data_IF_868802994598
#
_entry.id   IF_868802994598
#
_cell.length_a   1.000
_cell.length_b   1.000
_cell.length_c   1.000
_cell.angle_alpha   90.00
_cell.angle_beta   90.00
_cell.angle_gamma   90.00
#
_symmetry.space_group_name_H-M   'P 1'
#
loop_
_entity.id
_entity.type
_entity.pdbx_description
1 polymer ?
#
# COMPACT_ATOMS: atom_id res chain seq x y z
N UNK A 1 -11.13 38.69 -6.75
CA UNK A 1 -10.16 38.51 -5.83
C UNK A 1 -10.86 39.96 -4.78
N UNK A 2 -10.09 40.84 -4.12
CA UNK A 2 -10.82 41.38 -2.80
C UNK A 2 -10.36 43.02 -4.16
N UNK A 3 -9.70 43.08 -5.42
CA UNK A 3 -9.51 44.59 -5.86
C UNK A 3 -10.81 44.20 -6.96
N UNK A 4 -12.10 43.45 -7.25
CA UNK A 4 -13.09 42.93 -7.98
C UNK A 4 -12.56 42.81 -9.24
N UNK A 5 -11.54 41.85 -9.36
CA UNK A 5 -11.25 41.32 -10.94
C UNK A 5 -11.50 39.74 -10.40
N UNK A 6 -11.89 39.37 -11.62
CA UNK A 6 -12.50 38.12 -11.60
C UNK A 6 -11.80 36.73 -11.70
N UNK A 7 -11.47 36.04 -10.43
CA UNK A 7 -10.81 34.64 -10.39
C UNK A 7 -10.63 33.96 -11.65
N UNK A 8 -9.54 33.45 -12.11
CA UNK A 8 -9.44 32.58 -13.60
C UNK A 8 -8.21 31.17 -12.84
N UNK A 9 -8.44 29.82 -13.43
CA UNK A 9 -7.95 29.20 -13.61
C UNK A 9 -6.92 29.12 -12.18
N UNK A 10 -7.69 29.13 -10.96
CA UNK A 10 -7.03 28.51 -9.92
C UNK A 10 -7.73 28.48 -8.75
N UNK A 11 -6.95 27.97 -7.78
CA UNK A 11 -7.41 27.32 -6.49
C UNK A 11 -8.04 28.77 -5.54
N UNK A 12 -9.16 28.38 -4.95
CA UNK A 12 -9.57 29.21 -3.94
C UNK A 12 -9.64 28.67 -2.20
N UNK A 13 -9.76 29.46 -1.67
CA UNK A 13 -9.13 29.13 -0.27
C UNK A 13 -10.32 30.03 0.21
N UNK A 14 -11.54 29.45 1.21
CA UNK A 14 -12.58 30.03 1.47
C UNK A 14 -13.19 29.42 2.52
N UNK A 15 -12.25 30.17 3.80
CA UNK A 15 -12.29 29.42 5.18
C UNK A 15 -11.11 28.37 5.25
N UNK A 16 -12.29 27.16 5.78
CA UNK A 16 -11.50 25.61 5.79
C UNK A 16 -12.03 24.88 4.13
N UNK A 17 -12.70 25.66 3.13
CA UNK A 17 -12.90 24.46 1.95
C UNK A 17 -12.28 25.66 0.58
N UNK A 18 -11.67 24.41 0.01
CA UNK A 18 -11.11 25.11 -1.57
C UNK A 18 -12.17 24.49 -2.36
N UNK A 19 -12.22 25.41 -3.66
CA UNK A 19 -12.48 25.81 -4.73
C UNK A 19 -11.69 25.78 -5.70
N UNK A 20 -12.56 25.59 -7.22
CA UNK A 20 -11.60 25.63 -8.44
C UNK A 20 -12.63 26.61 -9.37
N UNK A 21 -11.91 27.30 -10.09
CA UNK A 21 -12.45 28.30 -11.13
C UNK A 21 -11.29 28.03 -12.28
N UNK A 22 -12.42 27.57 -13.20
CA UNK A 22 -11.68 27.59 -14.99
C UNK A 22 -11.33 28.83 -15.17
N UNK A 23 -10.56 28.99 -16.64
CA UNK A 23 -9.81 30.06 -17.00
C UNK A 23 -11.04 31.05 -17.88
N UNK A 24 -12.54 30.77 -17.23
CA UNK A 24 -13.33 31.17 -18.39
C UNK A 24 -14.09 31.71 -16.41
N UNK A 25 -13.61 31.68 -15.50
CA UNK A 25 -14.04 31.67 -13.94
C UNK A 25 -15.24 31.05 -13.92
N UNK A 26 -15.31 29.91 -14.08
CA UNK A 26 -16.29 29.25 -13.88
C UNK A 26 -16.09 27.63 -12.70
N UNK A 27 -16.90 27.73 -11.71
CA UNK A 27 -16.38 26.89 -10.92
C UNK A 27 -16.49 25.88 -11.25
N UNK A 28 -15.45 25.02 -10.69
CA UNK A 28 -15.71 23.33 -10.91
C UNK A 28 -16.72 22.53 -10.09
N UNK A 29 -17.40 21.56 -10.22
CA UNK A 29 -18.37 20.83 -9.79
C UNK A 29 -18.48 19.65 -10.44
N UNK A 30 -18.46 18.61 -9.42
CA UNK A 30 -18.81 16.92 -9.97
C UNK A 30 -17.42 16.65 -10.65
N UNK A 31 -16.28 17.11 -10.59
CA UNK A 31 -15.69 16.97 -11.71
C UNK A 31 -14.09 16.82 -10.88
N UNK A 32 -13.26 15.93 -11.14
CA UNK A 32 -11.82 16.00 -11.18
C UNK A 32 -11.18 16.92 -11.71
N UNK A 33 -10.13 17.74 -10.78
CA UNK A 33 -9.45 18.78 -11.64
C UNK A 33 -7.63 18.56 -11.24
N UNK A 34 -6.98 18.68 -12.53
CA UNK A 34 -5.03 18.43 -12.04
C UNK A 34 -5.24 20.09 -11.94
N UNK A 35 -4.13 20.08 -10.82
CA UNK A 35 -4.04 21.51 -10.68
C UNK A 35 -1.92 21.09 -10.63
N UNK A 36 -1.86 22.00 -11.41
CA UNK A 36 0.10 22.24 -11.32
C UNK A 36 0.56 22.38 -9.77
N UNK A 37 1.55 21.61 -9.55
CA UNK A 37 1.95 21.17 -7.88
C UNK A 37 3.76 22.16 -8.14
N UNK A 38 3.74 22.91 -6.68
CA UNK A 38 4.09 23.71 -6.91
C UNK A 38 5.69 23.05 -6.47
N UNK A 39 5.72 22.20 -6.00
CA UNK A 39 6.73 21.27 -5.48
C UNK A 39 7.30 20.32 -6.87
N UNK A 40 6.67 20.32 -8.23
CA UNK A 40 7.19 19.57 -9.35
C UNK A 40 8.41 19.72 -9.55
N UNK A 41 8.83 18.63 -9.59
CA UNK A 41 10.73 18.07 -9.69
C UNK A 41 11.31 17.92 -8.48
N UNK A 42 10.76 17.67 -7.25
CA UNK A 42 11.36 17.30 -6.43
C UNK A 42 11.22 15.98 -6.66
N UNK A 43 12.15 15.18 -5.96
CA UNK A 43 11.66 13.89 -5.27
C UNK A 43 10.48 13.13 -4.74
N UNK A 44 9.98 12.27 -5.55
CA UNK A 44 8.23 11.72 -5.03
C UNK A 44 7.40 12.98 -5.02
N UNK A 45 7.60 14.05 -5.72
CA UNK A 45 6.74 14.99 -5.77
C UNK A 45 6.07 14.20 -7.36
N UNK A 46 4.87 15.06 -7.86
CA UNK A 46 3.96 14.63 -8.67
C UNK A 46 3.46 15.89 -9.57
N UNK A 47 3.77 15.67 -11.08
CA UNK A 47 4.16 17.39 -11.69
C UNK A 47 2.59 18.12 -11.51
N UNK A 48 1.26 17.17 -10.54
CA UNK A 48 0.22 17.73 -10.82
C UNK A 48 -0.52 17.14 -9.21
N UNK A 49 -1.40 17.83 -8.97
CA UNK A 49 -2.26 17.62 -7.50
C UNK A 49 -3.56 17.02 -8.36
N UNK A 50 -3.91 16.09 -7.43
CA UNK A 50 -5.72 15.81 -7.98
C UNK A 50 -6.49 16.28 -6.99
N UNK A 51 -7.65 17.08 -7.56
CA UNK A 51 -8.73 17.41 -6.56
C UNK A 51 -9.92 16.62 -7.05
N UNK A 52 -11.23 16.71 -6.11
CA UNK A 52 -12.37 16.27 -6.41
C UNK A 52 -13.36 17.46 -5.94
N UNK A 53 -13.71 17.56 -6.50
CA UNK A 53 -14.93 19.15 -6.51
C UNK A 53 -16.29 18.68 -6.37
N UNK A 54 -17.14 18.48 -5.32
CA UNK A 54 -18.50 18.34 -5.53
C UNK A 54 -19.10 19.10 -5.98
N UNK A 55 -20.73 18.63 -5.54
CA UNK A 55 -21.70 19.36 -6.83
C UNK A 55 -22.26 20.82 -6.22
N UNK A 56 -21.32 20.96 -4.90
CA UNK A 56 -21.60 22.35 -3.76
C UNK A 56 -20.41 23.14 -4.70
N UNK A 57 -19.32 22.30 -5.37
CA UNK A 57 -18.24 23.16 -5.51
C UNK A 57 -16.83 22.96 -4.70
N UNK A 58 -17.15 22.62 -3.39
CA UNK A 58 -16.33 22.21 -2.66
C UNK A 58 -15.59 21.15 -2.74
N UNK A 59 -14.07 20.89 -2.66
CA UNK A 59 -13.08 19.84 -2.72
C UNK A 59 -13.59 19.26 -1.55
N UNK A 60 -13.31 17.82 -1.94
CA UNK A 60 -13.65 16.48 -1.18
C UNK A 60 -12.38 16.79 -0.20
N UNK A 61 -12.28 16.62 1.29
CA UNK A 61 -10.58 16.80 1.62
C UNK A 61 -11.53 15.45 3.36
N UNK A 62 -10.21 15.33 3.78
CA UNK A 62 -10.10 14.49 5.04
C UNK A 62 -11.13 14.99 5.84
N UNK A 63 -10.45 16.40 6.24
CA UNK A 63 -11.19 17.57 7.32
C UNK A 63 -10.77 16.84 8.72
N UNK A 64 -11.40 16.74 9.51
CA UNK A 64 -11.15 16.94 10.76
C UNK A 64 -10.99 15.22 11.24
N UNK A 65 -10.77 14.67 10.55
CA UNK A 65 -10.46 13.08 10.66
C UNK A 65 -9.05 13.21 11.32
N UNK A 66 -9.27 12.70 12.00
CA UNK A 66 -7.85 12.13 12.64
C UNK A 66 -6.66 10.65 11.75
N UNK A 67 -7.96 9.71 11.27
CA UNK A 67 -7.43 8.83 10.48
C UNK A 67 -7.74 9.29 9.15
N UNK A 68 -7.56 8.58 7.99
CA UNK A 68 -7.82 8.61 6.72
C UNK A 68 -9.35 7.92 6.49
N UNK A 69 -10.19 9.01 5.79
CA UNK A 69 -11.50 8.95 5.46
C UNK A 69 -11.63 8.55 3.83
N UNK A 70 -12.39 7.99 3.91
CA UNK A 70 -11.94 6.90 2.68
C UNK A 70 -13.03 7.68 1.53
N UNK A 71 -13.61 7.94 0.81
CA UNK A 71 -14.57 8.75 -0.11
C UNK A 71 -14.95 7.78 -1.39
N UNK A 72 -16.35 7.68 -1.83
CA UNK A 72 -16.30 6.98 -2.92
C UNK A 72 -16.83 7.98 -3.84
N UNK A 73 -16.47 8.15 -5.25
CA UNK A 73 -15.96 8.65 -6.49
C UNK A 73 -16.50 7.76 -7.55
N UNK A 74 -17.43 7.44 -8.34
CA UNK A 74 -17.97 6.70 -9.37
C UNK A 74 -17.48 5.09 -9.07
N UNK A 75 -17.94 4.76 -7.89
CA UNK A 75 -17.84 3.79 -7.72
C UNK A 75 -16.02 3.18 -7.30
N UNK A 76 -15.34 3.90 -7.31
CA UNK A 76 -14.51 3.41 -6.63
C UNK A 76 -13.89 4.64 -5.71
N UNK A 77 -12.74 4.37 -4.42
CA UNK A 77 -12.63 4.42 -3.18
C UNK A 77 -11.42 5.40 -3.26
N UNK A 78 -11.30 6.52 -2.88
CA UNK A 78 -10.00 7.44 -3.16
C UNK A 78 -9.59 8.14 -1.68
N UNK A 79 -8.67 8.58 -0.97
CA UNK A 79 -8.47 9.55 -0.34
C UNK A 79 -8.03 10.80 -0.51
N UNK A 80 -7.88 11.80 0.72
CA UNK A 80 -7.49 13.04 0.32
C UNK A 80 -6.65 13.73 1.96
N UNK A 81 -5.96 14.42 1.58
CA UNK A 81 -5.51 15.32 2.75
C UNK A 81 -6.45 16.25 3.25
N UNK A 82 -5.67 17.52 3.94
CA UNK A 82 -6.73 18.19 4.86
C UNK A 82 -6.84 19.09 3.83
N UNK A 83 -5.91 19.32 2.89
CA UNK A 83 -5.94 20.44 1.80
C UNK A 83 -6.55 20.00 0.78
N UNK A 84 -6.85 18.86 0.53
CA UNK A 84 -8.10 18.00 -0.41
C UNK A 84 -7.07 17.26 -1.17
N UNK A 85 -6.08 17.40 -1.43
CA UNK A 85 -5.34 16.74 -2.21
C UNK A 85 -5.11 15.58 -2.17
N UNK A 86 -5.35 14.85 -3.65
CA UNK A 86 -5.89 13.54 -3.28
C UNK A 86 -4.47 12.07 -3.35
N UNK A 87 -4.73 11.43 -2.16
CA UNK A 87 -3.66 11.00 -1.80
C UNK A 87 -3.11 9.87 -2.37
N UNK A 88 -2.18 9.32 -2.68
CA UNK A 88 -1.83 7.91 -4.00
C UNK A 88 -0.12 7.54 -3.02
N UNK A 89 0.05 6.30 -3.57
CA UNK A 89 0.81 5.64 -3.05
C UNK A 89 0.70 4.86 -1.93
N UNK A 90 1.53 5.16 -0.85
CA UNK A 90 1.53 4.26 0.96
C UNK A 90 0.70 5.61 1.53
N UNK A 91 0.18 4.94 2.24
CA UNK A 91 -0.76 6.34 3.25
C UNK A 91 -0.66 5.40 4.60
N UNK A 92 -0.40 5.83 5.31
CA UNK A 92 -0.78 5.02 6.83
C UNK A 92 -2.21 5.81 7.52
N UNK A 93 -2.90 4.74 7.92
CA UNK A 93 -4.03 5.02 8.67
C UNK A 93 -4.46 5.81 9.67
N UNK A 94 -3.01 6.51 10.22
CA UNK A 94 -3.58 7.55 11.23
C UNK A 94 -2.75 8.61 10.75
N UNK A 95 -2.53 8.57 9.49
CA UNK A 95 -1.85 9.91 8.78
C UNK A 95 -2.28 9.96 7.80
N UNK A 96 -3.56 11.12 7.14
CA UNK A 96 -4.00 11.04 6.03
C UNK A 96 -3.13 11.80 5.26
N UNK A 97 -1.84 11.92 5.00
CA UNK A 97 -0.50 11.97 3.99
C UNK A 97 0.29 11.20 3.24
N UNK A 98 0.36 11.43 1.79
CA UNK A 98 1.06 10.57 1.06
C UNK A 98 2.47 10.05 2.27
N UNK A 99 2.67 8.99 1.96
CA UNK A 99 4.13 8.99 2.44
C UNK A 99 5.35 9.02 1.33
N UNK A 100 6.55 9.77 1.91
CA UNK A 100 7.64 9.60 0.90
C UNK A 100 8.15 8.34 0.65
N UNK A 101 8.30 7.76 -0.51
CA UNK A 101 8.98 6.18 -0.78
C UNK A 101 9.87 6.10 -1.75
N UNK A 102 10.68 7.51 -1.70
CA UNK A 102 12.12 7.96 -2.29
C UNK A 102 12.87 6.67 -1.90
N UNK A 103 13.58 6.49 -0.53
CA UNK A 103 14.05 5.55 -0.17
C UNK A 103 13.43 3.65 -0.72
N UNK A 104 12.15 4.02 -1.27
CA UNK A 104 11.60 2.48 -1.41
C UNK A 104 10.86 1.66 0.15
N UNK A 105 11.08 2.55 1.19
CA UNK A 105 10.72 1.58 2.29
C UNK A 105 9.00 2.14 2.75
N UNK A 106 8.61 3.05 2.41
CA UNK A 106 7.29 3.38 2.81
C UNK A 106 6.05 2.33 2.86
N UNK A 107 6.79 1.19 2.93
CA UNK A 107 5.33 -0.10 2.53
C UNK A 107 5.79 -0.68 4.28
N UNK A 108 6.68 0.18 5.05
CA UNK A 108 6.85 -0.62 6.42
C UNK A 108 5.86 -0.19 7.21
N UNK A 109 5.33 1.45 6.79
CA UNK A 109 4.27 2.24 7.65
C UNK A 109 3.22 2.43 6.75
N UNK A 110 3.12 1.99 5.91
CA UNK A 110 1.73 2.41 5.10
C UNK A 110 0.84 1.11 5.04
N UNK A 111 -0.25 1.38 5.45
CA UNK A 111 -1.62 0.97 5.90
C UNK A 111 -1.94 0.25 4.13
N UNK A 112 -2.70 1.62 4.05
CA UNK A 112 -3.17 1.34 2.26
C UNK A 112 -2.31 1.37 1.66
N UNK A 113 -2.29 1.54 0.15
CA UNK A 113 -2.17 1.73 -1.32
C UNK A 113 -2.96 2.44 -2.14
N UNK A 114 -2.94 3.56 -2.76
CA UNK A 114 -3.91 4.51 -3.59
C UNK A 114 -3.22 4.37 -4.75
N UNK A 115 -2.73 3.53 -5.65
CA UNK A 115 -2.11 3.71 -6.76
C UNK A 115 -1.27 5.08 -6.90
N UNK A 116 -1.06 5.57 -8.77
CA UNK A 116 -0.35 6.02 -8.63
C UNK A 116 -0.54 7.75 -8.57
N UNK A 117 0.06 9.08 -8.49
CA UNK A 117 -0.59 9.91 -8.50
C UNK A 117 -1.71 10.85 -9.80
N UNK A 118 -1.74 9.87 -11.08
CA UNK A 118 -2.83 10.15 -11.54
C UNK A 118 -3.86 9.26 -11.28
N UNK A 119 -3.83 8.31 -10.85
CA UNK A 119 -5.06 7.04 -10.30
C UNK A 119 -4.90 6.79 -8.79
N UNK A 120 -5.64 7.75 -8.30
CA UNK A 120 -5.12 7.90 -6.85
C UNK A 120 -6.66 6.00 -6.02
N UNK A 121 -6.65 5.56 -7.07
CA UNK A 121 -7.88 4.12 -6.66
C UNK A 121 -7.35 3.09 -5.48
N UNK A 122 -7.76 3.20 -4.44
CA UNK A 122 -7.49 2.61 -2.96
C UNK A 122 -7.58 0.91 -3.82
N UNK A 123 -6.54 0.22 -3.73
CA UNK A 123 -6.12 -1.06 -3.74
C UNK A 123 -7.09 -2.22 -3.18
N UNK A 124 -7.47 -3.20 -3.69
CA UNK A 124 -7.76 -4.25 -3.16
C UNK A 124 -7.41 -5.77 -3.72
N UNK A 125 -6.91 -6.81 -3.03
CA UNK A 125 -5.96 -7.58 -3.62
C UNK A 125 -5.21 -7.89 -3.81
N UNK A 126 -4.65 -8.39 -4.56
CA UNK A 126 -2.94 -8.72 -4.86
C UNK A 126 -2.11 -7.49 -5.52
N UNK A 127 -1.03 -7.12 -5.10
CA UNK A 127 -0.12 -5.92 -5.82
C UNK A 127 0.98 -6.54 -5.40
N UNK A 128 2.26 -6.12 -6.69
CA UNK A 128 3.05 -6.57 -6.57
C UNK A 128 4.38 -5.23 -6.70
N UNK A 129 5.12 -5.02 -5.75
CA UNK A 129 5.72 -3.65 -5.64
C UNK A 129 7.31 -4.09 -5.70
N UNK A 130 7.87 -2.64 -5.94
CA UNK A 130 9.20 -2.92 -6.07
C UNK A 130 9.38 -2.17 -4.63
N UNK A 131 10.66 -2.54 -3.93
CA UNK A 131 10.54 -1.96 -2.10
C UNK A 131 11.96 -2.18 -2.17
N UNK A 132 12.32 -1.61 -0.74
CA UNK A 132 13.52 -1.53 0.01
C UNK A 132 13.75 -1.83 1.57
N UNK A 133 14.02 -2.79 1.51
CA UNK A 133 14.19 -3.02 3.30
C UNK A 133 15.10 -2.17 4.04
N UNK A 134 14.72 -0.78 5.09
CA UNK A 134 15.46 -0.28 5.51
C UNK A 134 16.23 -0.85 6.65
N UNK A 135 15.50 -1.80 7.47
CA UNK A 135 15.53 -2.24 8.73
C UNK A 135 15.85 -3.89 8.58
N UNK A 136 15.99 -5.26 7.48
CA UNK A 136 16.32 -5.67 7.39
C UNK A 136 17.03 -6.67 7.86
N UNK A 137 18.46 -6.26 8.28
CA UNK A 137 19.61 -6.23 9.45
C UNK A 137 19.00 -6.34 10.43
N UNK A 138 18.59 -5.18 11.13
CA UNK A 138 18.40 -4.91 12.67
C UNK A 138 17.70 -6.06 12.71
N UNK A 139 16.45 -6.53 11.92
CA UNK A 139 15.35 -6.94 12.70
C UNK A 139 15.72 -8.84 12.65
N UNK A 140 16.84 -9.09 13.72
CA UNK A 140 17.61 -10.24 14.17
C UNK A 140 16.69 -11.14 14.75
N UNK A 141 15.53 -10.91 14.79
CA UNK A 141 14.06 -11.40 15.47
C UNK A 141 13.57 -11.90 14.13
N UNK A 142 13.71 -11.78 12.51
CA UNK A 142 13.02 -12.58 11.36
C UNK A 142 13.60 -13.95 11.66
N UNK A 143 12.34 -14.54 11.54
CA UNK A 143 12.55 -16.26 11.38
C UNK A 143 12.82 -16.35 9.94
N UNK A 144 12.94 -15.64 8.88
CA UNK A 144 12.64 -15.70 7.46
C UNK A 144 13.76 -14.49 7.33
N UNK A 145 14.35 -14.29 7.77
CA UNK A 145 15.92 -13.19 6.98
C UNK A 145 16.77 -14.42 6.45
N UNK A 146 16.74 -14.89 5.67
CA UNK A 146 17.66 -15.54 4.47
C UNK A 146 18.40 -14.57 3.75
N UNK A 147 19.00 -15.34 3.07
CA UNK A 147 19.27 -14.69 1.95
C UNK A 147 18.13 -13.59 0.88
N UNK A 148 17.10 -14.11 1.50
CA UNK A 148 15.72 -13.55 0.93
C UNK A 148 15.89 -12.27 1.32
N UNK A 149 15.80 -11.20 2.30
CA UNK A 149 15.87 -10.36 2.83
C UNK A 149 17.35 -9.50 2.58
N UNK A 150 17.83 -8.82 1.98
CA UNK A 150 18.82 -7.98 1.48
C UNK A 150 18.59 -6.33 2.20
N UNK A 151 19.10 -6.07 3.28
CA UNK A 151 19.52 -4.86 3.48
C UNK A 151 19.35 -3.59 2.39
N UNK A 152 18.63 -2.71 2.26
CA UNK A 152 19.41 -1.63 0.68
C UNK A 152 19.42 -2.13 -0.19
N UNK A 153 18.59 -3.36 -0.57
CA UNK A 153 18.43 -3.25 -2.11
C UNK A 153 16.91 -3.70 -2.44
N UNK A 154 17.07 -3.44 -3.54
CA UNK A 154 15.83 -3.42 -4.35
C UNK A 154 15.38 -4.44 -4.78
N UNK A 155 14.07 -4.76 -4.07
CA UNK A 155 13.33 -6.20 -4.58
C UNK A 155 12.18 -5.77 -4.92
N UNK A 156 11.21 -6.96 -5.20
CA UNK A 156 9.78 -7.06 -6.00
C UNK A 156 9.12 -7.68 -4.43
N UNK A 157 8.36 -7.45 -4.21
CA UNK A 157 7.04 -8.11 -2.87
C UNK A 157 5.96 -8.28 -3.35
N UNK A 158 5.00 -8.88 -3.13
CA UNK A 158 4.14 -9.49 -2.95
C UNK A 158 2.76 -8.84 -2.26
N UNK A 159 2.02 -8.14 -1.96
CA UNK A 159 1.09 -7.57 -0.46
C UNK A 159 0.06 -7.99 -1.27
N UNK A 160 -0.49 -7.98 -0.23
CA UNK A 160 -2.30 -8.30 -0.48
C UNK A 160 -3.27 -7.23 0.54
N UNK A 161 -3.90 -6.45 -0.08
CA UNK A 161 -4.85 -5.95 0.78
C UNK A 161 -6.55 -6.19 0.46
N UNK A 162 -6.71 -6.18 1.78
CA UNK A 162 -8.59 -6.78 2.06
C UNK A 162 -9.33 -5.91 1.38
N UNK A 163 -10.63 -5.93 1.41
CA UNK A 163 -11.52 -5.57 0.63
C UNK A 163 -11.86 -3.98 1.00
N UNK A 164 -11.34 -3.33 2.45
CA UNK A 164 -11.54 -2.05 3.00
C UNK A 164 -10.07 -1.50 2.64
N UNK A 165 -9.38 -2.26 2.39
CA UNK A 165 -8.50 -1.57 1.28
C UNK A 165 -7.27 -1.75 2.16
N UNK A 166 -7.18 -2.31 3.93
CA UNK A 166 -5.58 -2.20 4.61
C UNK A 166 -5.15 -3.37 4.51
N UNK A 167 -3.60 -3.55 3.88
CA UNK A 167 -2.61 -4.57 3.70
C UNK A 167 -2.82 -5.69 5.00
N UNK A 168 -2.64 -6.97 4.89
CA UNK A 168 -2.14 -7.88 5.52
C UNK A 168 -0.86 -7.86 5.74
N UNK A 169 -0.41 -7.90 7.23
CA UNK A 169 0.55 -7.74 8.22
C UNK A 169 0.60 -8.40 9.28
N UNK A 170 1.28 -9.11 9.78
CA UNK A 170 1.64 -9.44 11.41
C UNK A 170 1.52 -8.24 12.19
N UNK A 171 1.32 -8.62 13.45
CA UNK A 171 1.30 -7.30 14.41
C UNK A 171 2.44 -7.13 15.05
N UNK A 172 3.73 -8.01 14.84
CA UNK A 172 4.88 -7.29 15.47
C UNK A 172 6.10 -8.03 14.70
N UNK A 173 6.99 -7.45 14.73
CA UNK A 173 8.92 -7.78 14.54
C UNK A 173 9.14 -9.14 14.95
N UNK A 174 8.55 -9.79 16.19
CA UNK A 174 8.77 -11.08 16.04
C UNK A 174 9.30 -12.30 15.74
N UNK A 175 9.35 -12.00 14.46
CA UNK A 175 9.68 -13.22 13.60
C UNK A 175 8.04 -14.01 12.97
N UNK A 176 6.83 -13.29 13.32
CA UNK A 176 5.57 -13.95 13.49
C UNK A 176 5.19 -13.76 12.19
N UNK A 177 4.43 -14.70 11.64
CA UNK A 177 3.77 -14.02 10.70
C UNK A 177 2.36 -13.73 10.22
N UNK A 178 1.54 -12.96 9.46
CA UNK A 178 0.17 -13.07 9.68
C UNK A 178 -0.13 -14.43 8.22
N UNK A 179 -0.77 -15.56 9.07
CA UNK A 179 -1.21 -16.51 7.91
C UNK A 179 -2.72 -15.93 7.26
N UNK A 180 -2.92 -16.15 5.91
CA UNK A 180 -3.92 -15.88 5.26
C UNK A 180 -4.04 -16.49 4.01
N UNK A 181 -5.55 -17.39 4.05
CA UNK A 181 -6.00 -18.17 2.87
C UNK A 181 -6.52 -17.16 1.69
N UNK A 182 -5.97 -17.36 0.75
CA UNK A 182 -6.66 -16.66 -0.58
C UNK A 182 -7.09 -17.55 -1.56
N UNK A 183 -8.30 -17.96 -2.11
CA UNK A 183 -8.61 -18.25 -3.23
C UNK A 183 -7.79 -20.09 -3.45
N UNK A 184 -8.29 -20.52 -1.45
CA UNK A 184 -8.31 -21.80 -1.32
C UNK A 184 -5.91 -22.13 -1.35
N UNK A 185 -5.78 -21.24 -1.53
CA UNK A 185 -4.11 -21.44 -1.30
C UNK A 185 -4.28 -20.52 0.31
N UNK A 186 -2.77 -21.10 0.99
CA UNK A 186 -2.76 -20.28 2.05
C UNK A 186 -0.96 -19.43 2.14
N UNK A 187 -1.18 -18.13 2.74
CA UNK A 187 0.29 -16.85 2.07
C UNK A 187 0.42 -16.94 3.72
N UNK A 188 1.57 -16.56 3.58
CA UNK A 188 2.03 -15.90 5.10
C UNK A 188 2.79 -14.26 4.67
N UNK A 189 2.29 -13.50 5.20
CA UNK A 189 2.91 -12.20 5.53
C UNK A 189 3.64 -11.71 6.65
N UNK A 190 4.45 -10.95 6.32
CA UNK A 190 5.94 -10.55 7.38
C UNK A 190 4.52 -9.18 8.80
N UNK A 191 5.56 -8.48 9.13
CA UNK A 191 4.61 -7.16 10.13
C UNK A 191 4.62 -6.25 9.38
N UNK A 192 5.72 -6.05 7.75
CA UNK A 192 5.45 -5.20 6.88
C UNK A 192 4.52 -5.52 6.06
N UNK A 193 4.09 -6.66 6.15
CA UNK A 193 2.89 -7.12 5.02
C UNK A 193 3.74 -7.51 3.36
N UNK A 194 4.65 -7.94 3.73
CA UNK A 194 5.25 -8.52 2.26
C UNK A 194 4.98 -9.71 2.52
N UNK A 195 4.66 -10.32 1.64
CA UNK A 195 4.63 -12.06 1.23
C UNK A 195 5.55 -12.66 1.56
N UNK A 196 5.75 -13.63 2.32
CA UNK A 196 7.06 -14.64 3.06
C UNK A 196 7.00 -15.96 2.51
N UNK A 197 5.70 -16.56 2.38
CA UNK A 197 5.73 -17.67 2.09
C UNK A 197 3.93 -17.99 1.59
N UNK A 198 4.47 -18.91 0.51
CA UNK A 198 3.03 -19.59 -0.36
C UNK A 198 2.88 -21.09 0.23
N UNK A 199 1.87 -21.51 0.43
CA UNK A 199 1.76 -22.71 0.63
C UNK A 199 0.59 -23.60 -0.50
N UNK A 200 0.88 -24.77 -0.89
CA UNK A 200 -0.32 -25.33 -1.98
C UNK A 200 -0.68 -26.80 -0.71
N UNK A 201 -1.70 -26.64 -0.73
CA UNK A 201 -2.11 -27.43 0.09
C UNK A 201 -2.78 -28.89 -0.87
N UNK A 202 -2.21 -30.27 -1.12
CA UNK A 202 -3.02 -31.30 -1.47
C UNK A 202 -3.96 -31.80 -0.17
N UNK A 203 -5.27 -31.00 0.42
CA UNK A 203 -5.81 -31.63 1.30
C UNK A 203 -5.21 -32.13 2.34
N UNK A 204 -3.86 -31.43 2.61
CA UNK A 204 -3.70 -31.46 3.83
C UNK A 204 -2.57 -30.19 4.67
N UNK A 205 -3.16 -30.40 6.01
CA UNK A 205 -2.75 -29.87 7.22
C UNK A 205 -1.11 -29.17 6.86
N UNK A 206 -0.95 -28.10 6.87
CA UNK A 206 0.47 -27.54 7.00
C UNK A 206 0.49 -27.01 8.32
N UNK A 207 1.52 -27.69 9.19
CA UNK A 207 1.77 -27.71 10.70
C UNK A 207 2.63 -26.47 10.84
N UNK A 208 3.21 -26.51 10.55
CA UNK A 208 4.14 -25.34 10.98
C UNK A 208 5.42 -24.53 10.11
N UNK A 209 5.39 -23.48 9.50
CA UNK A 209 7.18 -23.10 8.69
C UNK A 209 7.49 -22.57 9.61
N UNK A 210 9.27 -22.39 9.50
CA UNK A 210 9.76 -21.61 10.63
C UNK A 210 11.32 -21.42 9.79
N UNK A 211 10.57 -20.27 9.10
CA UNK A 211 11.57 -19.82 8.13
C UNK A 211 11.59 -20.31 6.63
N UNK A 212 12.77 -19.49 5.77
CA UNK A 212 12.78 -19.90 4.36
C UNK A 212 14.09 -19.78 4.07
N UNK A 213 14.55 -19.95 3.03
CA UNK A 213 16.13 -20.22 2.36
C UNK A 213 16.74 -21.07 3.22
N UNK A 214 18.49 -20.99 3.44
CA UNK A 214 19.27 -21.82 3.93
C UNK A 214 18.62 -22.58 5.35
N UNK A 215 17.96 -21.76 6.03
CA UNK A 215 17.52 -21.87 7.50
C UNK A 215 15.93 -22.54 7.02
N UNK A 216 15.84 -22.54 6.29
CA UNK A 216 13.86 -23.25 5.99
C UNK A 216 14.13 -24.26 6.83
N UNK A 217 12.84 -24.72 7.93
CA UNK A 217 12.54 -25.45 8.22
C UNK A 217 10.94 -25.73 8.06
N UNK A 218 10.40 -27.15 7.87
CA UNK A 218 8.84 -26.94 7.42
C UNK A 218 8.31 -28.51 8.18
N UNK A 219 7.51 -28.21 9.11
CA UNK A 219 6.79 -29.64 9.55
C UNK A 219 5.62 -30.08 8.42
N UNK A 220 5.25 -31.16 8.47
CA UNK A 220 3.89 -31.49 8.01
C UNK A 220 3.18 -32.43 8.33
N UNK A 221 1.87 -32.87 7.95
CA UNK A 221 1.29 -33.45 8.80
C UNK A 221 0.94 -34.72 8.60
N UNK A 222 1.64 -34.71 7.03
CA UNK A 222 1.35 -35.74 6.18
C UNK A 222 2.47 -36.12 5.29
N UNK A 223 2.59 -37.17 4.48
CA UNK A 223 3.81 -37.76 3.75
C UNK A 223 3.22 -36.72 2.22
N UNK A 224 3.68 -36.09 1.45
CA UNK A 224 2.93 -36.03 -0.21
C UNK A 224 2.75 -34.71 -0.32
N UNK A 225 2.45 -34.00 1.07
CA UNK A 225 2.42 -32.11 0.77
C UNK A 225 3.52 -31.52 0.11
N UNK A 226 3.15 -30.44 -0.77
CA UNK A 226 4.04 -29.77 -1.48
C UNK A 226 3.80 -27.98 -0.75
N UNK A 227 5.15 -27.83 -0.49
CA UNK A 227 4.96 -26.61 -0.01
C UNK A 227 6.03 -25.96 -1.22
N UNK A 228 5.64 -24.44 -1.41
CA UNK A 228 5.97 -23.89 -2.13
C UNK A 228 6.43 -22.22 -1.08
N UNK A 229 7.65 -22.03 -0.91
CA UNK A 229 8.75 -21.34 -0.18
C UNK A 229 9.19 -19.76 -0.86
N UNK A 230 8.23 -19.13 -1.09
CA UNK A 230 9.11 -17.44 -1.81
C UNK A 230 9.68 -16.61 -1.45
N UNK A 231 10.74 -15.97 -2.07
CA UNK A 231 11.14 -14.95 -1.89
C UNK A 231 10.74 -14.10 -3.47
N UNK A 232 10.34 -12.83 -2.95
CA UNK A 232 9.70 -12.02 -3.81
C UNK A 232 9.03 -12.79 -4.64
N UNK A 233 9.57 -12.96 -6.04
CA UNK A 233 8.61 -13.81 -7.73
C UNK A 233 9.55 -15.18 -7.45
N UNK A 234 10.01 -15.60 -6.48
CA UNK A 234 11.33 -16.63 -7.02
C UNK A 234 10.92 -17.96 -5.62
N UNK A 235 10.46 -18.90 -6.15
CA UNK A 235 10.09 -20.16 -5.32
C UNK A 235 11.73 -20.43 -4.63
N UNK A 236 12.27 -19.90 -3.28
CA UNK A 236 13.08 -20.66 -2.86
C UNK A 236 13.32 -21.56 -2.43
N UNK A 237 12.42 -22.47 -2.23
CA UNK A 237 12.51 -23.89 -1.77
C UNK A 237 11.20 -24.54 -2.38
N UNK A 238 11.04 -25.83 -2.84
CA UNK A 238 9.86 -27.02 -2.98
C UNK A 238 10.07 -27.77 -2.57
N UNK A 239 9.14 -28.22 -1.58
CA UNK A 239 9.49 -29.77 -0.53
C UNK A 239 7.80 -30.60 -1.07
N UNK A 240 8.98 -31.30 -2.24
CA UNK A 240 7.64 -32.65 -2.87
C UNK A 240 7.33 -33.75 -1.55
N UNK A 241 7.02 -34.32 -2.09
CA UNK A 241 6.97 -35.54 -1.00
C UNK A 241 7.52 -35.95 0.29
N UNK A 242 7.31 -34.69 0.68
CA UNK A 242 7.68 -34.86 1.88
C UNK A 242 6.97 -36.39 2.88
N UNK A 243 8.67 -37.18 3.52
CA UNK A 243 8.24 -37.99 4.29
C UNK A 243 7.79 -37.53 5.67
N UNK A 244 7.45 -38.17 6.61
CA UNK A 244 7.28 -37.70 7.83
C UNK A 244 8.85 -37.43 8.62
N UNK A 245 9.26 -36.79 9.49
CA UNK A 245 10.37 -37.01 10.05
C UNK A 245 9.96 -37.39 11.30
#
# INVERSE_FOLDING_TARGET
DSDGEMAIDQLIEDGDDYYYVDINGVMASNQWVAIENEDAGNDDEPDQNWYYFQANGKALKNGDNSKVALKTINGKKYAFDDEGKMLWGWVNEDDPSHIDDTDGNAFETGDYYFGSADDGAMTTGWLQLDITYSDAESNSSYKYTGAAFTDDEDQTRWFYFKSNGKKVAAESADGNTKDKTINGKKYAFDNYGAMVAEWSLNDKDLSKVNGYGDNFTASLSEAGTTIHVASGNQVVATRANATSA
#
